data_IF_069304537157
#
_entry.id   IF_069304537157
#
_cell.length_a   1.000
_cell.length_b   1.000
_cell.length_c   1.000
_cell.angle_alpha   90.00
_cell.angle_beta   90.00
_cell.angle_gamma   90.00
#
_symmetry.space_group_name_H-M   'P 1'
#
loop_
_entity.id
_entity.type
_entity.pdbx_description
1 polymer ?
#
# COMPACT_ATOMS: atom_id res chain seq x y z
N UNK A 1 45.01 -53.56 -10.14
CA UNK A 1 43.78 -53.60 -9.39
C UNK A 1 43.64 -52.44 -9.72
N UNK A 2 43.71 -51.75 -11.02
CA UNK A 2 42.67 -50.48 -10.88
C UNK A 2 41.61 -49.86 -12.08
N UNK A 3 41.16 -51.26 -11.88
CA UNK A 3 39.80 -51.07 -13.08
C UNK A 3 38.50 -50.52 -12.65
N UNK A 4 38.52 -50.56 -11.29
CA UNK A 4 37.11 -50.33 -10.09
C UNK A 4 36.84 -48.89 -9.83
N UNK A 5 38.02 -48.16 -10.68
CA UNK A 5 38.04 -46.43 -10.13
C UNK A 5 37.49 -45.83 -11.57
N UNK A 6 37.44 -45.89 -12.73
CA UNK A 6 36.79 -45.84 -14.13
C UNK A 6 35.32 -45.86 -14.70
N UNK A 7 34.82 -46.75 -13.78
CA UNK A 7 33.99 -47.52 -13.91
C UNK A 7 32.64 -46.50 -13.08
N UNK A 8 33.15 -46.25 -11.63
CA UNK A 8 32.63 -45.37 -10.96
C UNK A 8 32.07 -43.91 -11.51
N UNK A 9 33.27 -43.36 -12.19
CA UNK A 9 32.69 -42.47 -12.70
C UNK A 9 32.06 -42.17 -14.09
N UNK A 10 32.17 -43.41 -14.75
CA UNK A 10 31.26 -43.59 -16.04
C UNK A 10 29.84 -43.82 -15.54
N UNK A 11 29.47 -44.38 -14.10
CA UNK A 11 28.09 -44.70 -14.01
C UNK A 11 28.08 -43.51 -13.11
N UNK A 12 28.15 -42.56 -12.50
CA UNK A 12 28.25 -41.40 -11.95
C UNK A 12 28.07 -39.62 -12.29
N UNK A 13 28.90 -39.88 -13.30
CA UNK A 13 29.18 -38.43 -13.64
C UNK A 13 29.58 -37.12 -12.68
N UNK A 14 29.42 -36.12 -13.34
CA UNK A 14 29.36 -35.20 -12.24
C UNK A 14 29.06 -34.72 -11.10
N UNK A 15 28.40 -36.03 -10.83
CA UNK A 15 27.61 -36.87 -9.13
C UNK A 15 28.53 -37.86 -8.51
N UNK A 16 29.97 -38.16 -9.45
CA UNK A 16 30.73 -39.18 -8.16
C UNK A 16 31.12 -38.79 -7.25
N UNK A 17 31.87 -37.55 -7.29
CA UNK A 17 32.35 -36.98 -5.95
C UNK A 17 30.94 -37.17 -4.65
N UNK A 18 30.10 -36.57 -4.97
CA UNK A 18 28.76 -36.37 -4.23
C UNK A 18 28.63 -37.90 -3.37
N UNK A 19 28.39 -39.13 -4.70
CA UNK A 19 28.08 -39.96 -4.61
C UNK A 19 28.94 -41.02 -3.35
N UNK A 20 30.26 -40.71 -3.70
CA UNK A 20 31.71 -40.72 -2.79
C UNK A 20 31.59 -40.41 -1.25
N UNK A 21 31.22 -39.36 -1.48
CA UNK A 21 31.40 -38.97 0.01
C UNK A 21 30.08 -39.21 0.75
N UNK A 22 28.97 -39.08 0.11
CA UNK A 22 27.82 -39.81 0.94
C UNK A 22 27.63 -40.84 1.08
N UNK A 23 28.23 -42.07 0.48
CA UNK A 23 28.64 -43.26 1.35
C UNK A 23 29.36 -43.61 1.97
N UNK A 24 30.23 -42.75 2.67
CA UNK A 24 31.53 -42.82 3.04
C UNK A 24 30.63 -42.59 4.90
N UNK A 25 29.33 -41.61 4.84
CA UNK A 25 28.98 -40.83 6.09
C UNK A 25 27.77 -42.17 6.77
N UNK A 26 28.09 -41.53 8.18
CA UNK A 26 27.27 -42.37 9.30
C UNK A 26 25.85 -42.38 8.40
N UNK A 27 24.95 -43.44 8.92
CA UNK A 27 22.97 -43.66 9.03
C UNK A 27 22.78 -42.32 9.51
N UNK A 28 23.10 -41.51 10.65
CA UNK A 28 22.71 -40.53 11.24
C UNK A 28 22.96 -39.44 10.51
N UNK A 29 23.90 -39.44 9.66
CA UNK A 29 24.28 -37.63 8.98
C UNK A 29 23.41 -38.40 7.88
N UNK A 30 23.45 -39.11 6.83
CA UNK A 30 22.49 -39.59 5.73
C UNK A 30 21.48 -39.08 5.86
N UNK A 31 21.07 -39.29 7.17
CA UNK A 31 19.41 -39.05 7.54
C UNK A 31 19.17 -37.77 7.55
N UNK A 32 20.04 -36.98 8.13
CA UNK A 32 20.21 -35.48 8.47
C UNK A 32 20.37 -34.81 7.16
N UNK A 33 21.38 -35.32 6.19
CA UNK A 33 21.55 -34.48 5.21
C UNK A 33 19.70 -34.71 4.01
N UNK A 34 19.19 -35.77 4.05
CA UNK A 34 18.32 -36.36 3.76
C UNK A 34 17.06 -35.18 4.29
N UNK A 35 16.53 -35.07 5.38
CA UNK A 35 15.61 -34.53 5.87
C UNK A 35 15.65 -32.75 5.65
N UNK A 36 17.54 -31.89 5.60
CA UNK A 36 17.50 -30.73 5.07
C UNK A 36 17.25 -30.45 4.18
N UNK A 37 17.84 -31.50 3.11
CA UNK A 37 17.55 -31.11 1.62
C UNK A 37 15.84 -30.99 1.31
N UNK A 38 15.01 -31.70 2.17
CA UNK A 38 13.30 -31.69 2.23
C UNK A 38 13.21 -29.87 2.48
N UNK A 39 13.89 -29.84 3.82
CA UNK A 39 13.06 -29.21 4.59
C UNK A 39 13.47 -27.87 4.74
N UNK A 40 14.85 -27.64 4.04
CA UNK A 40 15.41 -25.97 3.69
C UNK A 40 14.40 -25.72 2.45
N UNK A 41 14.50 -26.42 1.51
CA UNK A 41 13.37 -26.06 0.00
C UNK A 41 12.20 -25.51 0.65
N UNK A 42 11.40 -26.54 1.73
CA UNK A 42 10.23 -26.25 1.96
C UNK A 42 9.97 -25.13 3.12
N UNK A 43 10.72 -24.71 3.90
CA UNK A 43 10.93 -23.39 4.67
C UNK A 43 11.18 -22.43 4.45
N UNK A 44 11.76 -22.72 2.50
CA UNK A 44 11.96 -21.70 2.21
C UNK A 44 10.85 -21.15 0.86
N UNK A 45 10.11 -22.16 0.58
CA UNK A 45 8.40 -22.14 -0.52
C UNK A 45 7.96 -20.94 0.88
N UNK A 46 7.84 -21.70 1.75
CA UNK A 46 6.64 -21.28 2.84
C UNK A 46 7.24 -19.72 3.39
N UNK A 47 8.29 -19.28 3.20
CA UNK A 47 8.79 -17.57 3.68
C UNK A 47 8.51 -17.29 2.53
N UNK A 48 8.34 -17.68 0.84
CA UNK A 48 8.17 -17.19 -0.14
C UNK A 48 6.59 -16.63 0.20
N UNK A 49 5.76 -17.66 0.06
CA UNK A 49 4.21 -17.82 -0.09
C UNK A 49 3.81 -16.87 1.04
N UNK A 50 4.63 -16.91 2.33
CA UNK A 50 4.01 -15.76 2.92
C UNK A 50 4.13 -14.12 2.79
N UNK A 51 5.32 -13.86 2.38
CA UNK A 51 6.04 -12.40 1.57
C UNK A 51 5.31 -12.45 0.76
N UNK A 52 4.82 -13.06 0.03
CA UNK A 52 3.95 -12.77 -1.40
C UNK A 52 2.13 -12.77 -1.01
N UNK A 53 1.72 -13.47 0.26
CA UNK A 53 0.66 -13.07 1.03
C UNK A 53 0.69 -11.50 1.83
N UNK A 54 1.42 -11.48 2.15
CA UNK A 54 1.56 -10.03 2.88
C UNK A 54 1.92 -8.78 1.85
N UNK A 55 2.39 -9.31 0.75
CA UNK A 55 2.35 -7.99 -0.35
C UNK A 55 1.04 -8.02 -1.28
N UNK A 56 0.17 -9.19 -1.59
CA UNK A 56 -1.05 -8.96 -2.06
C UNK A 56 -1.85 -8.52 -1.36
N UNK A 57 -1.52 -8.74 0.39
CA UNK A 57 -2.55 -7.98 0.90
C UNK A 57 -2.59 -6.58 1.02
N UNK A 58 -1.22 -5.96 0.84
CA UNK A 58 -0.93 -4.61 0.96
C UNK A 58 -1.83 -4.15 -0.27
N UNK A 59 -1.38 -4.97 -1.62
CA UNK A 59 -2.05 -4.25 -3.32
C UNK A 59 -3.45 -3.94 -2.78
N UNK A 60 -3.94 -5.31 -2.22
CA UNK A 60 -5.54 -5.33 -2.14
C UNK A 60 -5.76 -3.55 -1.20
N UNK A 61 -5.33 -3.28 -0.17
CA UNK A 61 -5.80 -2.14 0.38
C UNK A 61 -5.77 -1.28 0.03
N UNK A 62 -4.65 -1.55 -1.21
CA UNK A 62 -3.94 -0.46 -2.00
C UNK A 62 -5.14 0.10 -3.07
N UNK A 63 -5.69 -1.17 -3.48
CA UNK A 63 -6.74 -0.86 -4.30
C UNK A 63 -8.39 -0.38 -4.12
N UNK A 64 -8.34 -1.18 -2.91
CA UNK A 64 -9.84 -0.48 -2.11
C UNK A 64 -10.22 1.04 -1.95
N UNK A 65 -8.82 1.40 -1.29
CA UNK A 65 -8.95 2.83 -0.96
C UNK A 65 -8.54 3.27 -1.91
N UNK A 66 -7.89 3.13 -2.98
CA UNK A 66 -8.21 4.08 -5.10
C UNK A 66 -9.85 3.72 -5.19
N UNK A 67 -10.41 3.22 -5.14
CA UNK A 67 -12.03 2.89 -5.24
C UNK A 67 -13.02 3.27 -4.40
N UNK A 68 -12.10 3.55 -3.21
CA UNK A 68 -12.83 4.08 -2.46
C UNK A 68 -13.24 6.04 -2.77
N UNK A 69 -11.93 6.86 -3.10
CA UNK A 69 -11.72 7.59 -3.34
C UNK A 69 -12.23 7.79 -4.86
N UNK A 70 -12.46 7.03 -5.81
CA UNK A 70 -12.79 7.40 -7.24
C UNK A 70 -14.56 7.10 -6.91
N UNK A 71 -14.90 6.43 -6.32
CA UNK A 71 -16.46 6.82 -5.51
C UNK A 71 -17.11 7.93 -5.37
N UNK A 72 -16.18 8.76 -4.00
CA UNK A 72 -16.27 9.89 -3.51
C UNK A 72 -15.96 10.28 -4.61
N UNK A 73 -15.41 11.07 -5.41
CA UNK A 73 -15.04 11.58 -6.30
C UNK A 73 -16.78 11.59 -7.46
N UNK A 74 -16.50 10.53 -7.79
CA UNK A 74 -18.08 10.66 -8.18
C UNK A 74 -19.25 11.96 -7.60
N UNK A 75 -19.33 12.38 -6.59
CA UNK A 75 -20.38 13.28 -5.73
C UNK A 75 -19.73 14.78 -6.39
N UNK A 76 -18.29 14.32 -6.62
CA UNK A 76 -18.13 15.87 -6.81
C UNK A 76 -18.24 16.16 -8.37
N UNK A 77 -18.06 14.72 -9.34
CA UNK A 77 -18.21 15.04 -10.79
C UNK A 77 -19.81 15.48 -10.51
N UNK A 78 -20.64 14.90 -9.99
CA UNK A 78 -21.91 14.82 -9.89
C UNK A 78 -22.71 16.22 -9.58
N UNK A 79 -22.21 16.67 -8.56
CA UNK A 79 -22.68 18.07 -8.19
C UNK A 79 -21.99 19.22 -9.33
N UNK A 80 -20.85 18.96 -9.70
CA UNK A 80 -20.54 19.82 -10.88
C UNK A 80 -21.28 20.02 -11.90
N UNK A 81 -21.43 18.63 -12.11
CA UNK A 81 -22.73 18.76 -13.31
C UNK A 81 -24.05 19.77 -13.14
N UNK A 82 -24.34 19.51 -11.58
CA UNK A 82 -25.32 20.39 -11.26
C UNK A 82 -25.37 22.03 -11.23
N UNK A 83 -23.93 22.51 -11.88
CA UNK A 83 -23.27 23.95 -11.79
C UNK A 83 -23.52 24.21 -13.01
N UNK A 84 -22.88 22.69 -14.13
CA UNK A 84 -22.93 22.93 -15.43
C UNK A 84 -23.88 23.45 -15.81
N UNK A 85 -25.33 22.78 -16.11
CA UNK A 85 -26.80 23.27 -16.17
C UNK A 85 -27.44 23.82 -15.52
N UNK A 86 -26.62 24.59 -14.51
CA UNK A 86 -27.58 25.80 -14.24
C UNK A 86 -28.25 25.54 -12.88
N UNK A 87 -28.60 24.36 -12.78
CA UNK A 87 -29.56 23.73 -12.02
C UNK A 87 -28.75 24.66 -10.19
N UNK A 88 -27.56 24.53 -10.22
CA UNK A 88 -27.24 25.06 -8.53
C UNK A 88 -25.89 25.95 -9.03
N UNK A 89 -25.68 27.12 -8.14
CA UNK A 89 -24.59 28.12 -8.37
C UNK A 89 -23.36 26.98 -8.05
N UNK A 90 -22.18 27.78 -8.42
CA UNK A 90 -21.03 27.18 -7.75
C UNK A 90 -21.13 26.76 -6.54
N UNK A 91 -20.86 27.83 -5.45
CA UNK A 91 -20.89 27.62 -4.44
C UNK A 91 -22.07 26.89 -3.81
N UNK A 92 -23.16 26.75 -4.27
CA UNK A 92 -23.92 25.64 -3.98
C UNK A 92 -24.01 23.94 -4.13
N UNK A 93 -22.84 23.98 -5.17
CA UNK A 93 -22.73 22.96 -5.66
C UNK A 93 -21.37 22.13 -4.82
N UNK A 94 -20.34 23.14 -4.71
CA UNK A 94 -19.46 22.86 -3.57
C UNK A 94 -19.95 22.47 -2.50
N UNK A 95 -20.47 23.52 -1.80
CA UNK A 95 -21.15 22.50 -0.26
C UNK A 95 -21.89 21.44 -0.35
N UNK A 96 -22.65 21.25 -1.29
CA UNK A 96 -23.35 20.03 -1.49
C UNK A 96 -22.60 18.76 -1.78
N UNK A 97 -21.08 18.97 -2.61
CA UNK A 97 -20.20 17.94 -2.49
C UNK A 97 -19.68 17.45 -1.16
N UNK A 98 -19.37 18.90 -0.73
CA UNK A 98 -18.55 18.60 1.01
C UNK A 98 -19.22 18.20 1.44
N UNK A 99 -20.73 18.50 1.77
CA UNK A 99 -21.53 17.70 3.34
C UNK A 99 -21.77 16.73 2.74
N UNK A 100 -21.75 16.08 1.40
CA UNK A 100 -22.08 14.46 0.97
C UNK A 100 -20.66 14.18 1.50
N UNK A 101 -19.77 14.12 0.84
CA UNK A 101 -18.51 13.82 1.22
C UNK A 101 -18.18 13.61 2.85
N UNK A 102 -18.75 14.69 3.51
CA UNK A 102 -18.28 14.82 5.23
C UNK A 102 -18.81 13.68 5.51
N UNK A 103 -19.99 13.18 5.34
CA UNK A 103 -20.75 12.12 5.68
C UNK A 103 -20.17 10.47 5.15
N UNK A 104 -19.60 10.46 4.39
CA UNK A 104 -18.96 9.07 4.18
C UNK A 104 -18.41 8.27 5.17
N UNK A 105 -18.27 6.95 5.11
CA UNK A 105 -17.34 6.61 5.88
C UNK A 105 -17.11 4.98 5.36
N UNK A 106 -16.08 4.03 5.45
CA UNK A 106 -15.72 3.04 4.87
C UNK A 106 -14.68 2.36 5.73
N UNK A 107 -14.86 1.07 5.88
CA UNK A 107 -13.82 -0.10 6.51
C UNK A 107 -14.51 0.80 7.96
N UNK A 108 -15.70 0.85 8.49
CA UNK A 108 -15.95 1.34 9.88
C UNK A 108 -15.62 2.82 10.07
N UNK A 109 -14.73 3.11 10.29
CA UNK A 109 -14.25 4.22 10.80
C UNK A 109 -13.58 5.52 9.96
N UNK A 110 -12.75 4.66 8.93
CA UNK A 110 -12.19 5.63 7.78
C UNK A 110 -13.30 6.86 7.15
N UNK A 111 -12.27 7.30 6.78
CA UNK A 111 -13.20 9.05 6.06
C UNK A 111 -12.53 9.34 4.85
N UNK A 112 -12.92 10.82 4.49
CA UNK A 112 -12.60 11.52 3.41
C UNK A 112 -12.39 12.84 4.09
N UNK A 113 -10.78 13.39 3.26
CA UNK A 113 -10.80 14.94 3.47
C UNK A 113 -10.97 15.77 2.16
N UNK A 114 -11.08 17.04 2.18
CA UNK A 114 -10.93 17.75 1.06
C UNK A 114 -9.90 18.93 1.34
N UNK A 115 -8.62 19.09 0.55
CA UNK A 115 -8.00 20.04 0.30
C UNK A 115 -7.75 20.56 -0.88
N UNK A 116 -7.25 22.00 -0.74
CA UNK A 116 -7.11 22.39 -2.46
C UNK A 116 -5.68 22.59 -2.54
N UNK A 117 -5.05 23.18 -3.89
CA UNK A 117 -4.05 22.92 -4.08
C UNK A 117 -2.57 24.09 -3.53
N UNK A 118 -3.04 24.73 -2.98
CA UNK A 118 -2.37 25.73 -1.77
C UNK A 118 -2.41 24.96 -0.57
N UNK A 119 -2.34 23.88 -0.29
CA UNK A 119 -2.57 22.47 1.14
C UNK A 119 -3.47 23.35 2.38
N UNK A 120 -4.60 23.96 1.78
CA UNK A 120 -5.69 24.27 2.79
C UNK A 120 -6.62 23.63 2.91
N UNK A 121 -6.56 23.24 3.97
CA UNK A 121 -8.05 22.27 4.35
C UNK A 121 -9.24 22.85 3.88
N UNK A 122 -10.19 22.19 3.03
CA UNK A 122 -11.49 22.92 3.02
C UNK A 122 -12.70 22.03 3.57
N UNK A 123 -12.51 20.83 3.71
CA UNK A 123 -13.21 19.88 4.91
C UNK A 123 -12.08 18.32 5.45
N UNK A 124 -12.45 18.67 6.69
CA UNK A 124 -11.45 17.50 7.32
C UNK A 124 -13.25 16.71 8.15
N UNK A 125 -13.55 15.67 8.29
CA UNK A 125 -14.86 15.20 9.01
C UNK A 125 -14.46 14.70 10.55
N UNK A 126 -13.54 15.04 10.68
CA UNK A 126 -12.90 14.70 12.04
C UNK A 126 -12.31 15.46 13.00
N UNK A 127 -11.54 16.39 12.27
CA UNK A 127 -10.94 17.43 12.89
C UNK A 127 -11.01 18.60 12.32
N UNK A 128 -12.43 19.62 12.74
CA UNK A 128 -12.80 20.27 12.02
C UNK A 128 -12.01 21.57 12.38
N UNK A 129 -11.25 21.75 13.08
CA UNK A 129 -10.43 22.53 13.37
C UNK A 129 -9.78 22.86 12.18
N UNK A 130 -9.15 22.03 11.80
CA UNK A 130 -8.26 21.95 10.60
C UNK A 130 -9.01 23.29 9.21
N UNK A 131 -10.15 22.71 8.82
CA UNK A 131 -11.02 23.64 7.95
C UNK A 131 -10.89 24.96 8.06
N UNK A 132 -10.44 25.47 6.50
CA UNK A 132 -10.07 26.76 6.42
C UNK A 132 -8.41 26.71 6.88
N UNK A 133 -7.62 26.27 7.35
CA UNK A 133 -6.07 26.62 8.05
C UNK A 133 -5.31 25.74 6.44
N UNK A 134 -4.48 26.60 6.60
CA UNK A 134 -3.33 26.40 5.63
C UNK A 134 -2.62 25.42 6.56
N UNK A 135 -2.32 24.08 5.67
CA UNK A 135 -1.57 22.43 6.29
C UNK A 135 -0.33 23.06 6.11
N UNK A 136 0.54 23.94 4.67
CA UNK A 136 1.76 23.75 4.26
C UNK A 136 2.84 23.75 4.92
N UNK A 137 2.57 23.98 6.49
CA UNK A 137 4.00 23.85 7.51
C UNK A 137 3.39 22.93 8.06
N UNK A 138 2.38 21.65 8.28
CA UNK A 138 2.08 20.95 9.04
C UNK A 138 2.92 19.40 8.50
N UNK A 139 3.31 19.08 9.48
CA UNK A 139 4.84 17.87 9.25
C UNK A 139 4.10 16.78 10.27
N UNK A 140 4.72 15.61 9.77
CA UNK A 140 3.98 14.03 10.60
C UNK A 140 5.27 14.10 11.89
N UNK A 141 4.93 13.05 12.96
CA UNK A 141 6.57 13.00 13.62
C UNK A 141 8.04 12.46 12.93
N UNK A 142 7.64 12.25 11.94
CA UNK A 142 9.20 12.19 10.91
C UNK A 142 9.44 13.15 10.56
N UNK A 143 8.44 14.25 10.27
CA UNK A 143 9.15 15.83 9.78
C UNK A 143 8.90 15.88 8.55
N UNK A 144 7.92 15.13 7.87
CA UNK A 144 7.57 14.57 6.42
C UNK A 144 6.57 15.65 6.28
N UNK A 145 6.89 16.74 5.53
CA UNK A 145 5.30 17.56 5.14
C UNK A 145 4.30 16.88 4.27
N UNK A 146 3.35 15.80 5.15
CA UNK A 146 2.18 15.21 4.14
C UNK A 146 1.54 16.19 3.56
N UNK A 147 1.01 17.62 3.50
CA UNK A 147 -0.10 18.09 2.84
C UNK A 147 0.49 18.55 1.52
N UNK A 148 1.81 19.11 1.52
CA UNK A 148 2.50 19.31 0.20
C UNK A 148 2.89 18.10 -0.52
N UNK A 149 2.89 17.39 0.14
CA UNK A 149 3.54 15.95 -0.80
C UNK A 149 2.00 15.28 -1.32
N UNK A 150 1.09 15.57 -0.87
CA UNK A 150 -0.19 15.27 -1.69
C UNK A 150 -0.64 16.48 -2.69
N UNK A 151 -0.46 17.62 -2.36
CA UNK A 151 -0.40 18.92 -3.85
C UNK A 151 0.49 18.15 -4.82
N UNK A 152 2.10 18.00 -4.31
CA UNK A 152 2.81 17.63 -5.17
C UNK A 152 2.76 16.37 -6.13
N UNK A 153 1.78 15.42 -5.52
CA UNK A 153 1.50 14.24 -6.30
C UNK A 153 0.66 14.37 -6.88
N UNK A 154 -0.35 14.76 -6.85
CA UNK A 154 -1.51 15.52 -7.74
C UNK A 154 -0.86 16.37 -8.76
N UNK A 155 0.08 17.16 -8.63
CA UNK A 155 0.07 18.15 -9.85
C UNK A 155 0.62 17.24 -10.73
N UNK A 156 1.41 16.72 -10.12
CA UNK A 156 2.46 15.26 -11.24
C UNK A 156 1.76 14.43 -11.99
N UNK A 157 1.03 14.04 -11.59
CA UNK A 157 0.45 12.55 -11.78
C UNK A 157 -1.13 13.11 -11.92
N UNK A 158 -2.00 13.55 -11.26
CA UNK A 158 -3.40 14.11 -11.74
C UNK A 158 -4.07 12.93 -10.09
N UNK A 159 -2.72 12.16 -9.64
CA UNK A 159 -3.42 11.27 -8.23
C UNK A 159 -2.65 10.34 -8.17
N UNK A 160 -2.80 10.14 -6.32
CA UNK A 160 -1.41 9.02 -6.26
C UNK A 160 -1.68 8.59 -5.17
N UNK A 161 -0.88 7.45 -4.14
CA UNK A 161 -0.79 7.44 -3.08
C UNK A 161 0.31 7.87 -2.41
N UNK A 162 0.19 8.27 -0.66
CA UNK A 162 1.15 9.15 0.26
C UNK A 162 1.19 8.44 1.01
N UNK A 163 2.16 8.12 1.83
CA UNK A 163 2.66 7.30 2.96
C UNK A 163 2.86 8.19 3.77
N UNK A 164 2.52 8.32 5.03
CA UNK A 164 2.31 9.41 6.25
C UNK A 164 2.19 8.81 7.67
N UNK A 165 2.67 9.33 8.61
CA UNK A 165 2.26 9.03 9.74
C UNK A 165 0.96 9.85 10.42
N UNK A 166 0.05 9.82 10.95
CA UNK A 166 -0.96 10.34 11.56
C UNK A 166 -2.30 9.71 12.60
N UNK A 167 -2.61 10.11 13.27
CA UNK A 167 -3.57 9.70 14.20
C UNK A 167 -4.60 8.58 13.68
N UNK A 168 -5.34 7.71 14.28
CA UNK A 168 -6.61 7.31 14.34
C UNK A 168 -7.68 8.26 14.56
N UNK A 169 -8.62 7.90 13.69
CA UNK A 169 -9.91 8.64 14.90
C UNK A 169 -9.99 8.31 16.52
N UNK A 170 -10.24 8.82 17.33
CA UNK A 170 -10.54 8.74 18.52
C UNK A 170 -8.79 7.93 19.33
N UNK A 171 -7.74 8.74 18.88
CA UNK A 171 -6.21 8.39 19.34
C UNK A 171 -5.08 9.67 18.71
N UNK A 172 -4.59 10.00 19.58
CA UNK A 172 -3.68 10.91 19.30
C UNK A 172 -2.52 10.51 19.42
N UNK A 173 -2.16 9.27 19.17
CA UNK A 173 -0.71 8.24 18.63
C UNK A 173 -0.98 8.04 17.34
N UNK A 174 -0.03 8.45 16.12
CA UNK A 174 0.55 8.58 15.19
C UNK A 174 0.97 7.19 15.05
N UNK A 175 0.13 6.70 13.52
CA UNK A 175 0.32 5.54 13.05
C UNK A 175 0.46 5.51 11.85
N UNK A 176 1.43 4.76 11.03
CA UNK A 176 1.68 4.32 9.55
C UNK A 176 0.24 4.44 9.12
N UNK A 177 0.33 5.42 7.76
CA UNK A 177 -0.91 5.55 6.99
C UNK A 177 -0.28 5.57 5.94
N UNK A 178 -1.18 4.98 4.38
CA UNK A 178 -1.08 5.28 3.07
C UNK A 178 -2.40 5.56 2.59
N UNK A 179 -2.55 6.89 1.72
CA UNK A 179 -3.66 7.40 1.54
C UNK A 179 -3.66 7.95 -0.40
N UNK A 180 -5.04 7.49 -0.92
CA UNK A 180 -5.06 8.01 -2.25
C UNK A 180 -5.62 9.06 -2.19
N UNK A 181 -4.81 10.06 -3.05
CA UNK A 181 -5.32 11.59 -3.28
C UNK A 181 -5.90 11.51 -4.73
N UNK A 182 -6.44 12.56 -5.06
CA UNK A 182 -7.23 12.28 -6.86
C UNK A 182 -7.47 13.64 -6.80
N UNK A 183 -7.05 14.85 -7.53
CA UNK A 183 -7.57 16.40 -8.20
C UNK A 183 -8.60 16.00 -8.82
N UNK A 184 -9.56 17.18 -8.34
CA UNK A 184 -10.74 17.54 -9.15
C UNK A 184 -10.69 19.22 -9.81
N UNK A 185 -9.81 18.95 -10.99
CA UNK A 185 -9.47 20.46 -11.86
C UNK A 185 -10.61 21.05 -11.55
N UNK A 186 -11.45 21.23 -11.87
CA UNK A 186 -13.02 22.41 -11.67
C UNK A 186 -12.96 22.90 -10.54
N UNK A 187 -12.32 22.12 -9.32
CA UNK A 187 -12.38 23.23 -8.35
C UNK A 187 -11.65 23.49 -7.29
N UNK A 188 -10.48 23.51 -8.48
CA UNK A 188 -9.15 23.23 -7.95
C UNK A 188 -8.40 22.71 -6.13
#
# INVERSE_FOLDING_TARGET
MAAGRTDFFAHHGIWAPGVRLFRMLRFTSKAMIISLAFLLPLLGLVGWQLQAQADQAMQTRMDATRQHVEIAQGLLVWAHAQEIDGTLTREQAQRLAINAVSKLRYDGKEYFWINDMQPRMVMHPIKTELDGKDLSGVKDPNGFALFNEFVSQVRKEGKGFVAYQWPKPGSDKPVDKISYAQGFEPWG
#
